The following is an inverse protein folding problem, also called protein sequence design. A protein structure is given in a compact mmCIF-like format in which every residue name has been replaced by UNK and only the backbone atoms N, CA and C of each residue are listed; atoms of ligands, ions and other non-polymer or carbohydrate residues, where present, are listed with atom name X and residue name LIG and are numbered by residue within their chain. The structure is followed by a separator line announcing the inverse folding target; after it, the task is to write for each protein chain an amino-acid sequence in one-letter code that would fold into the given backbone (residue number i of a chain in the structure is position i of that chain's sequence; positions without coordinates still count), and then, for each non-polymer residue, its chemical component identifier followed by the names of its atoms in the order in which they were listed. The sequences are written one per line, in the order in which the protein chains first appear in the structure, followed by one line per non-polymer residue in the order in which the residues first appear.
data_IF_820890824138
#
_entry.id   IF_820890824138
#
_cell.length_a   1.000
_cell.length_b   1.000
_cell.length_c   1.000
_cell.angle_alpha   90.00
_cell.angle_beta   90.00
_cell.angle_gamma   90.00
#
_symmetry.space_group_name_H-M   'P 1'
#
loop_
_entity.id
_entity.type
_entity.pdbx_description
1 polymer ?
#
# COMPACT_ATOMS: atom_id res chain seq x y z
N UNK A 1 0.59 -3.77 -24.69
CA UNK A 1 1.10 -2.74 -23.96
C UNK A 1 0.44 -1.78 -22.86
N UNK A 2 0.27 -2.54 -21.74
CA UNK A 2 -0.77 -2.71 -20.28
C UNK A 2 0.43 -2.24 -19.63
N UNK A 3 1.10 -0.76 -20.12
CA UNK A 3 2.39 -0.50 -19.05
C UNK A 3 1.50 1.24 -18.20
N UNK A 4 2.27 0.65 -17.18
CA UNK A 4 1.80 2.70 -15.91
C UNK A 4 0.45 2.06 -15.76
N UNK A 5 0.02 1.47 -14.79
CA UNK A 5 -0.73 1.68 -13.36
C UNK A 5 0.05 1.85 -12.28
N UNK A 6 0.19 3.49 -11.78
CA UNK A 6 0.94 3.52 -10.62
C UNK A 6 2.00 2.93 -10.45
N UNK A 7 3.19 2.94 -10.13
CA UNK A 7 4.07 2.66 -9.85
C UNK A 7 5.04 2.85 -8.00
N UNK A 8 4.10 3.46 -7.61
CA UNK A 8 4.11 3.11 -6.03
C UNK A 8 3.60 2.37 -5.35
N UNK A 9 2.12 1.89 -6.24
CA UNK A 9 0.93 1.43 -5.27
C UNK A 9 2.09 -0.59 -5.40
N UNK A 10 2.66 -1.01 -6.19
CA UNK A 10 2.94 -2.20 -6.57
C UNK A 10 4.31 -2.70 -5.62
N UNK A 11 4.73 -1.27 -5.05
CA UNK A 11 5.74 -1.25 -3.96
C UNK A 11 5.74 -2.18 -2.72
N UNK A 12 3.97 -1.13 -2.34
CA UNK A 12 3.81 -1.48 -1.02
C UNK A 12 3.30 -2.63 -0.96
N UNK A 13 2.56 -3.40 -2.28
CA UNK A 13 1.95 -4.36 -1.91
C UNK A 13 3.15 -5.45 -2.12
N UNK A 14 4.57 -5.60 -3.21
CA UNK A 14 5.26 -6.67 -3.20
C UNK A 14 5.85 -6.50 -1.54
N UNK A 15 5.80 -5.31 -0.49
CA UNK A 15 6.82 -5.82 0.46
C UNK A 15 5.43 -6.45 1.62
N UNK A 16 4.12 -6.14 1.55
CA UNK A 16 3.27 -6.42 2.46
C UNK A 16 3.48 -8.50 1.95
N UNK A 17 3.14 -8.44 0.90
CA UNK A 17 3.19 -9.83 0.69
C UNK A 17 4.52 -10.65 0.74
N UNK A 18 5.97 -10.01 0.57
CA UNK A 18 6.63 -10.99 1.61
C UNK A 18 7.11 -10.75 2.88
N UNK A 19 6.62 -9.68 3.59
CA UNK A 19 6.16 -9.78 5.10
C UNK A 19 5.12 -10.70 5.76
N UNK A 20 4.29 -11.13 4.68
CA UNK A 20 3.35 -11.96 4.81
C UNK A 20 3.38 -13.62 4.86
N UNK A 21 4.20 -13.41 3.46
CA UNK A 21 5.20 -14.86 2.96
C UNK A 21 6.21 -15.46 3.98
N UNK A 22 7.06 -14.42 4.64
CA UNK A 22 7.80 -15.05 5.85
C UNK A 22 7.20 -14.70 7.21
N UNK A 23 6.12 -14.91 7.17
CA UNK A 23 5.38 -14.62 8.56
C UNK A 23 6.16 -13.90 9.61
N UNK A 24 6.41 -12.22 9.37
CA UNK A 24 6.95 -11.50 10.43
C UNK A 24 5.70 -10.81 10.82
N UNK A 25 5.44 -10.34 12.19
CA UNK A 25 4.49 -9.95 12.68
C UNK A 25 4.67 -8.58 12.66
N UNK A 26 5.50 -7.90 11.58
CA UNK A 26 5.88 -6.58 11.63
C UNK A 26 4.54 -5.94 10.86
N UNK A 27 3.98 -4.97 11.63
CA UNK A 27 2.53 -4.19 11.00
C UNK A 27 3.41 -3.78 9.65
N UNK A 28 2.80 -4.08 8.53
CA UNK A 28 2.91 -2.82 7.25
C UNK A 28 1.95 -1.71 7.52
N UNK A 29 2.65 -0.25 7.65
CA UNK A 29 1.63 0.68 7.54
C UNK A 29 1.66 1.77 6.42
N UNK A 30 0.75 1.99 5.19
CA UNK A 30 0.99 2.74 4.18
C UNK A 30 0.90 3.95 4.34
N UNK A 31 1.61 4.91 4.06
CA UNK A 31 1.50 6.17 4.74
C UNK A 31 2.10 7.06 3.44
N UNK A 32 1.53 8.43 3.43
CA UNK A 32 1.82 9.29 2.31
C UNK A 32 0.92 9.41 1.23
N UNK A 33 -0.05 9.22 0.96
CA UNK A 33 -1.47 9.09 0.07
C UNK A 33 -1.09 10.49 -0.67
N UNK A 34 -1.23 10.61 -2.19
CA UNK A 34 -1.59 12.09 -2.91
C UNK A 34 -3.24 11.82 -3.28
N UNK A 35 -3.71 10.92 -3.64
CA UNK A 35 -4.97 10.60 -4.16
C UNK A 35 -5.70 9.34 -3.87
N UNK A 36 -7.11 9.76 -3.39
CA UNK A 36 -8.16 8.67 -3.02
C UNK A 36 -7.77 7.01 -3.75
N UNK A 37 -7.10 7.01 -4.89
CA UNK A 37 -7.19 5.79 -5.76
C UNK A 37 -6.17 4.89 -4.89
N UNK A 38 -5.31 5.73 -4.36
CA UNK A 38 -4.03 4.64 -4.19
C UNK A 38 -4.57 4.56 -2.50
N UNK A 39 -5.04 4.95 -1.91
CA UNK A 39 -5.67 4.20 -0.74
C UNK A 39 -6.31 2.69 -0.67
N UNK A 40 -7.42 3.21 -1.67
CA UNK A 40 -8.56 2.13 -2.19
C UNK A 40 -7.71 1.13 -2.80
N UNK A 41 -6.73 1.40 -3.36
CA UNK A 41 -6.16 -0.11 -4.10
C UNK A 41 -4.87 -0.53 -2.75
N UNK A 42 -4.94 -0.09 -1.77
CA UNK A 42 -4.59 -0.56 -0.45
C UNK A 42 -5.65 -0.85 0.46
N UNK A 43 -6.59 -0.88 0.13
CA UNK A 43 -8.11 -1.75 0.97
C UNK A 43 -7.43 -3.05 1.05
N UNK A 44 -7.10 -3.39 2.28
CA UNK A 44 -6.86 -4.79 2.60
C UNK A 44 -5.29 -5.12 3.45
N UNK A 45 -4.40 -3.62 3.52
CA UNK A 45 -3.46 -3.59 4.09
C UNK A 45 -3.87 -3.44 5.99
N UNK A 46 -2.53 -3.99 6.78
CA UNK A 46 -3.07 -3.92 8.17
C UNK A 46 -3.17 -2.73 8.70
N UNK A 47 -2.82 -1.61 8.52
CA UNK A 47 -2.23 0.40 8.48
C UNK A 47 -2.61 0.48 7.53
N UNK A 48 -3.71 1.64 7.37
CA UNK A 48 -3.47 3.33 6.85
C UNK A 48 -3.38 4.58 7.07
N UNK A 49 -2.02 5.81 7.32
CA UNK A 49 -2.20 6.35 8.18
C UNK A 49 -2.45 7.74 6.75
N UNK A 50 -3.74 8.01 6.79
CA UNK A 50 -4.58 9.49 6.08
C UNK A 50 -4.21 10.70 6.56
N UNK A 51 -4.00 11.98 5.93
CA UNK A 51 -4.07 12.89 6.48
C UNK A 51 -5.29 14.00 6.53
N UNK A 52 -5.93 14.39 7.45
CA UNK A 52 -6.72 14.76 7.17
C UNK A 52 -8.12 15.68 6.27
N UNK A 53 -6.52 16.07 5.15
CA UNK A 53 -7.01 16.92 4.24
C UNK A 53 -7.68 16.34 3.46
N UNK A 54 -8.34 15.09 3.24
CA UNK A 54 -7.81 14.20 1.91
C UNK A 54 -9.78 13.67 2.06
#
# INVERSE_FOLDING_TARGET
MWWKKIRALNRCANIYDYYKQHHYETIVMGASFRRTEQILALTGCDRLTIAPNY
#
